data_IF_044496962952
#
_entry.id   IF_044496962952
#
_cell.length_a   1.000
_cell.length_b   1.000
_cell.length_c   1.000
_cell.angle_alpha   90.00
_cell.angle_beta   90.00
_cell.angle_gamma   90.00
#
_symmetry.space_group_name_H-M   'P 1'
#
loop_
_entity.id
_entity.type
_entity.pdbx_description
1 polymer ?
#
# COMPACT_ATOMS: atom_id res chain seq x y z
N UNK A 1 15.69 5.25 -9.72
CA UNK A 1 14.95 3.97 -9.17
C UNK A 1 15.74 2.86 -9.28
N UNK A 2 15.96 2.40 -8.39
CA UNK A 2 17.18 1.04 -8.57
C UNK A 2 16.12 -0.29 -8.65
N UNK A 3 16.74 -0.90 -10.01
CA UNK A 3 16.66 -2.00 -10.07
C UNK A 3 16.20 -3.46 -9.56
N UNK A 4 15.36 -4.20 -9.19
CA UNK A 4 15.28 -5.50 -8.28
C UNK A 4 16.37 -6.42 -8.79
N UNK A 5 16.36 -6.58 -10.09
CA UNK A 5 16.95 -7.65 -10.55
C UNK A 5 18.72 -7.44 -10.90
N UNK A 6 18.84 -6.47 -11.25
CA UNK A 6 20.23 -6.10 -11.82
C UNK A 6 21.14 -4.80 -10.30
N UNK A 7 20.55 -4.42 -9.81
CA UNK A 7 20.69 -2.79 -9.00
C UNK A 7 21.16 -1.90 -9.51
N UNK A 8 20.97 -1.75 -11.19
CA UNK A 8 20.86 -0.45 -11.65
C UNK A 8 20.03 0.82 -11.57
N UNK A 9 20.35 2.12 -11.44
CA UNK A 9 20.09 3.23 -11.21
C UNK A 9 19.36 3.63 -12.35
N UNK A 10 17.86 3.48 -12.50
CA UNK A 10 17.10 3.76 -13.59
C UNK A 10 16.46 5.70 -13.66
N UNK A 11 16.35 6.28 -15.22
CA UNK A 11 15.76 7.58 -14.61
C UNK A 11 14.06 7.37 -13.92
N UNK A 12 13.52 8.53 -13.36
CA UNK A 12 11.74 7.89 -13.37
C UNK A 12 11.39 7.77 -14.12
N UNK A 13 10.12 7.10 -14.38
CA UNK A 13 9.04 6.84 -15.71
C UNK A 13 9.14 5.71 -16.14
N UNK A 14 10.69 5.08 -16.02
CA UNK A 14 11.03 4.04 -16.81
C UNK A 14 10.42 2.85 -16.39
N UNK A 15 9.80 2.10 -17.60
CA UNK A 15 8.87 0.61 -17.55
C UNK A 15 9.90 -0.56 -16.93
N UNK A 16 10.85 -0.66 -18.30
CA UNK A 16 11.91 -1.56 -17.71
C UNK A 16 13.11 -0.81 -17.42
N UNK A 17 14.41 -1.87 -17.20
CA UNK A 17 15.50 -1.61 -16.96
C UNK A 17 16.25 -1.18 -17.80
N UNK A 18 17.29 -0.47 -17.90
CA UNK A 18 17.86 -0.24 -19.53
C UNK A 18 19.31 -1.03 -19.55
N UNK A 19 18.80 -1.55 -18.43
CA UNK A 19 20.56 -2.48 -18.44
C UNK A 19 19.83 -3.96 -18.24
N UNK A 20 19.08 -4.76 -18.00
CA UNK A 20 18.67 -5.81 -18.13
C UNK A 20 17.55 -6.12 -18.59
N UNK A 21 16.83 -5.24 -19.32
CA UNK A 21 15.41 -5.55 -19.44
C UNK A 21 14.33 -5.70 -18.46
N UNK A 22 14.44 -6.17 -16.93
CA UNK A 22 13.70 -6.42 -15.92
C UNK A 22 12.55 -5.31 -15.78
N UNK A 23 11.47 -5.99 -15.53
CA UNK A 23 10.22 -5.08 -15.18
C UNK A 23 10.15 -4.27 -13.71
N UNK A 24 10.04 -2.82 -14.19
CA UNK A 24 10.41 -1.94 -13.45
C UNK A 24 8.90 -1.67 -12.83
N UNK A 25 7.60 -1.53 -13.24
CA UNK A 25 6.75 -1.09 -12.64
C UNK A 25 5.86 -2.14 -11.88
N UNK A 26 5.39 -1.89 -10.72
CA UNK A 26 4.23 -2.84 -9.84
C UNK A 26 3.34 -2.78 -10.31
N UNK A 27 2.56 -4.48 -10.31
CA UNK A 27 1.81 -4.83 -10.96
C UNK A 27 0.53 -5.40 -9.11
N UNK A 28 -0.46 -4.55 -9.57
CA UNK A 28 -1.33 -4.64 -8.19
C UNK A 28 -2.13 -5.66 -8.07
N UNK A 29 -1.56 -6.25 -6.81
CA UNK A 29 -1.81 -8.03 -6.69
C UNK A 29 -3.56 -7.78 -6.69
N UNK A 30 -4.14 -6.99 -6.01
CA UNK A 30 -5.68 -6.96 -5.96
C UNK A 30 -6.35 -6.61 -7.26
N UNK A 31 -6.24 -5.38 -8.10
CA UNK A 31 -6.99 -5.56 -9.58
C UNK A 31 -6.08 -5.33 -10.78
N UNK A 32 -4.85 -6.02 -10.62
CA UNK A 32 -3.73 -6.13 -11.76
C UNK A 32 -3.34 -5.10 -12.58
N UNK A 33 -3.76 -3.88 -12.26
CA UNK A 33 -3.34 -2.60 -12.84
C UNK A 33 -1.46 -2.39 -12.77
N UNK A 34 -1.00 -2.30 -13.70
CA UNK A 34 0.05 -1.04 -14.09
C UNK A 34 0.41 -0.11 -12.95
N UNK A 35 1.16 -0.09 -11.93
CA UNK A 35 1.78 1.36 -11.29
C UNK A 35 2.83 1.78 -11.32
N UNK A 36 3.39 2.53 -11.76
CA UNK A 36 4.56 3.67 -12.13
C UNK A 36 5.46 3.18 -10.51
N UNK A 37 6.48 2.80 -11.10
CA UNK A 37 7.88 2.52 -9.73
C UNK A 37 7.98 3.20 -8.75
N UNK A 38 8.01 2.81 -7.70
CA UNK A 38 8.38 3.84 -6.07
C UNK A 38 6.85 3.91 -5.56
N UNK A 39 5.80 3.60 -6.43
CA UNK A 39 4.19 3.54 -5.74
C UNK A 39 3.86 2.74 -4.44
N UNK A 40 3.69 3.15 -3.38
CA UNK A 40 3.27 2.59 -2.01
C UNK A 40 1.72 1.76 -2.28
N UNK A 41 0.52 2.79 -3.26
CA UNK A 41 -0.24 1.97 -3.25
C UNK A 41 -1.04 2.25 -4.67
N UNK A 42 -2.08 1.29 -5.02
CA UNK A 42 -2.40 1.51 -6.30
C UNK A 42 -3.42 2.54 -6.79
N UNK A 43 -2.97 3.29 -7.77
CA UNK A 43 -3.42 4.24 -7.95
C UNK A 43 -4.69 4.49 -8.96
N UNK A 44 -5.26 2.85 -9.01
CA UNK A 44 -6.88 2.59 -9.95
C UNK A 44 -8.03 1.93 -8.52
N UNK A 45 -7.20 1.02 -7.76
CA UNK A 45 -7.78 0.85 -6.59
C UNK A 45 -7.81 1.27 -5.00
N UNK A 46 -6.48 1.59 -4.49
CA UNK A 46 -6.23 2.26 -3.20
C UNK A 46 -5.49 1.08 -2.68
N UNK A 47 -5.24 -0.32 -3.29
CA UNK A 47 -4.71 -1.50 -3.15
C UNK A 47 -3.30 -0.99 -2.38
N UNK A 48 -2.39 -1.68 -1.23
CA UNK A 48 -0.83 -1.60 -1.75
C UNK A 48 -0.43 -2.46 -2.41
N UNK A 49 0.85 -1.96 -2.72
CA UNK A 49 1.41 -2.70 -3.98
C UNK A 49 2.78 -3.45 -3.94
N UNK A 50 3.40 -3.05 -2.76
CA UNK A 50 3.88 -3.86 -1.47
C UNK A 50 3.09 -4.98 -0.86
N UNK A 51 3.02 -6.01 -0.33
CA UNK A 51 2.68 -7.15 0.84
C UNK A 51 3.55 -6.22 1.53
N UNK A 52 3.60 -5.44 2.63
CA UNK A 52 4.04 -5.16 3.81
C UNK A 52 4.27 -6.99 4.36
N UNK A 53 6.04 -7.00 4.91
CA UNK A 53 6.03 -8.75 5.34
C UNK A 53 4.63 -8.61 6.32
N UNK A 54 3.87 -9.61 6.22
CA UNK A 54 3.25 -9.75 7.53
C UNK A 54 4.13 -9.56 8.73
N UNK A 55 3.47 -8.52 9.24
CA UNK A 55 3.93 -8.51 10.90
C UNK A 55 3.32 -9.82 11.53
N UNK A 56 4.13 -10.64 11.54
CA UNK A 56 4.04 -11.93 12.47
C UNK A 56 2.82 -11.81 13.19
N UNK A 57 1.68 -12.55 13.70
CA UNK A 57 0.39 -12.22 14.29
C UNK A 57 0.73 -11.75 15.74
N UNK A 58 0.57 -10.58 15.50
CA UNK A 58 -0.06 -10.06 16.95
C UNK A 58 -1.14 -9.28 16.19
N UNK A 59 -2.30 -9.55 16.65
CA UNK A 59 -3.20 -8.76 16.96
C UNK A 59 -3.75 -7.97 17.86
N UNK A 60 -3.45 -6.60 17.82
CA UNK A 60 -4.21 -6.09 18.33
C UNK A 60 -5.71 -6.30 18.69
N UNK A 61 -6.56 -7.32 19.56
CA UNK A 61 -7.77 -7.32 19.63
C UNK A 61 -8.42 -6.36 20.10
N UNK A 62 -8.50 -5.09 19.30
CA UNK A 62 -9.17 -4.07 20.03
C UNK A 62 -9.61 -2.96 18.24
N UNK A 63 -10.61 -2.76 18.25
CA UNK A 63 -11.90 -2.44 18.70
C UNK A 63 -13.06 -2.04 17.79
N UNK A 64 -14.10 -3.16 17.72
CA UNK A 64 -15.34 -2.67 16.44
C UNK A 64 -16.55 -1.99 17.34
N UNK A 65 -15.75 -2.08 18.99
CA UNK A 65 -16.64 -1.37 19.88
C UNK A 65 -16.63 0.01 19.77
N UNK A 66 -15.88 0.87 19.66
CA UNK A 66 -15.95 2.24 19.88
C UNK A 66 -16.98 3.27 18.79
N UNK A 67 -17.32 2.05 17.82
CA UNK A 67 -18.53 3.05 16.87
C UNK A 67 -20.02 2.39 17.29
N UNK A 68 -20.09 2.08 17.96
CA UNK A 68 -21.43 1.12 18.45
C UNK A 68 -21.90 2.09 19.59
N UNK A 69 -21.39 2.93 20.47
CA UNK A 69 -21.84 3.62 21.48
C UNK A 69 -22.39 5.07 21.03
N UNK A 70 -23.33 5.11 20.53
CA UNK A 70 -23.32 7.47 20.89
C UNK A 70 -23.69 7.97 21.68
N UNK A 71 -23.37 7.30 22.93
CA UNK A 71 -23.51 7.42 24.04
C UNK A 71 -22.46 8.45 24.44
N UNK A 72 -21.17 7.75 23.65
CA UNK A 72 -19.60 8.52 23.88
C UNK A 72 -19.85 9.99 23.62
N UNK A 73 -20.58 10.34 22.77
CA UNK A 73 -20.36 11.57 21.99
C UNK A 73 -21.29 13.10 22.40
N UNK A 74 -22.61 12.26 23.26
CA UNK A 74 -23.36 13.24 23.76
C UNK A 74 -23.09 13.87 25.11
N UNK A 75 -22.43 14.93 25.53
CA UNK A 75 -21.99 15.24 26.32
C UNK A 75 -22.95 15.71 27.53
N UNK A 76 -23.58 15.58 28.81
CA UNK A 76 -24.32 15.77 29.65
C UNK A 76 -25.41 16.86 30.12
N UNK A 77 -24.42 17.98 29.52
CA UNK A 77 -25.21 18.60 29.13
C UNK A 77 -26.38 19.40 28.10
N UNK A 78 -27.00 18.90 27.24
CA UNK A 78 -27.61 18.79 26.37
C UNK A 78 -28.89 18.04 26.59
N UNK A 79 -29.52 17.50 27.31
CA UNK A 79 -30.49 17.27 27.83
C UNK A 79 -31.83 18.31 28.72
#
# INVERSE_FOLDING_TARGET
>A
MKCTNCRHENPPGQKFCGECGGRLEAVCPSCQASNPPGQKFCGECGAPLAAKPASVDIAPAHSADRFASPESYTPKHLA
#
